data_IF_046275511455
#
_entry.id   IF_046275511455
#
_cell.length_a   1.000
_cell.length_b   1.000
_cell.length_c   1.000
_cell.angle_alpha   90.00
_cell.angle_beta   90.00
_cell.angle_gamma   90.00
#
_symmetry.space_group_name_H-M   'P 1'
#
loop_
_entity.id
_entity.type
_entity.pdbx_description
1 polymer ?
#
# COMPACT_ATOMS: atom_id res chain seq x y z
N UNK A 1 -10.77 13.67 12.16
CA UNK A 1 -10.57 12.38 11.21
C UNK A 1 -8.87 12.65 10.70
N UNK A 2 -8.40 11.85 10.95
CA UNK A 2 -6.52 11.91 10.44
C UNK A 2 -6.79 11.35 8.74
N UNK A 3 -6.41 12.42 8.34
CA UNK A 3 -5.93 12.02 6.72
C UNK A 3 -4.26 12.82 6.33
N UNK A 4 -3.72 11.35 5.16
CA UNK A 4 -2.65 11.49 4.83
C UNK A 4 -2.96 11.37 3.23
N UNK A 5 -1.24 11.42 2.60
CA UNK A 5 -1.18 11.13 1.48
C UNK A 5 0.10 10.07 1.99
N UNK A 6 0.22 9.59 1.24
CA UNK A 6 1.24 8.41 1.10
C UNK A 6 1.90 7.77 0.11
N UNK A 7 2.94 8.27 -0.16
CA UNK A 7 3.43 7.78 -1.33
C UNK A 7 4.81 6.96 -0.99
N UNK A 8 4.76 5.87 -2.16
CA UNK A 8 5.91 4.57 -1.77
C UNK A 8 5.10 3.71 -2.77
N UNK A 9 6.72 2.47 -2.40
CA UNK A 9 6.60 1.20 -3.39
C UNK A 9 5.37 -0.14 -2.59
N UNK A 10 5.21 -0.69 -3.56
CA UNK A 10 3.61 -1.88 -3.09
C UNK A 10 4.98 -3.10 -2.40
N UNK A 11 4.79 -3.49 -1.68
CA UNK A 11 5.41 -5.00 -1.34
C UNK A 11 5.26 -6.16 -1.71
N UNK A 12 4.00 -6.19 -1.98
CA UNK A 12 3.27 -7.35 -3.11
C UNK A 12 2.57 -6.89 -3.72
N UNK A 13 2.12 -8.11 -4.81
CA UNK A 13 0.59 -7.79 -5.18
C UNK A 13 -0.79 -7.26 -4.97
N UNK A 14 -1.25 -6.65 -4.87
CA UNK A 14 -2.41 -6.17 -4.59
C UNK A 14 -3.27 -7.39 -4.60
N UNK A 15 -4.12 -7.46 -3.52
CA UNK A 15 -5.05 -8.65 -3.23
C UNK A 15 -6.76 -8.37 -3.15
N UNK A 16 -7.24 -8.46 -4.02
CA UNK A 16 -9.15 -8.70 -3.96
C UNK A 16 -10.16 -9.72 -2.89
N UNK A 17 -10.42 -9.16 -2.13
CA UNK A 17 -11.36 -10.40 -1.23
C UNK A 17 -12.53 -9.54 -1.44
N UNK A 18 -13.57 -10.90 -1.97
CA UNK A 18 -15.06 -10.43 -2.01
C UNK A 18 -15.95 -10.38 -0.97
N UNK A 19 -16.74 -9.79 -0.17
CA UNK A 19 -17.36 -9.81 0.71
C UNK A 19 -18.62 -10.03 -0.12
N UNK A 20 -20.27 -10.24 0.51
CA UNK A 20 -21.63 -10.61 -0.14
C UNK A 20 -21.85 -9.12 -0.44
N UNK A 21 -21.67 -7.70 -0.26
CA UNK A 21 -21.38 -6.43 0.14
C UNK A 21 -20.67 -5.77 -1.25
N UNK A 22 -19.25 -5.97 -0.83
CA UNK A 22 -18.84 -5.22 -1.63
C UNK A 22 -17.05 -6.17 -1.69
N UNK A 23 -16.52 -5.46 -2.66
CA UNK A 23 -15.20 -6.31 -2.95
C UNK A 23 -13.77 -4.79 -2.00
N UNK A 24 -13.00 -5.70 -1.29
CA UNK A 24 -11.85 -5.09 -0.47
C UNK A 24 -11.00 -5.40 -1.35
N UNK A 25 -9.42 -4.03 -1.90
CA UNK A 25 -8.64 -4.30 -2.40
C UNK A 25 -7.66 -4.08 -1.09
N UNK A 26 -6.78 -3.88 -1.14
CA UNK A 26 -5.45 -4.29 -0.45
C UNK A 26 -4.33 -4.55 -0.85
N UNK A 27 -3.64 -3.68 -0.15
CA UNK A 27 -1.96 -3.65 -0.51
C UNK A 27 -1.18 -3.04 0.23
N UNK A 28 0.14 -3.44 0.38
CA UNK A 28 1.35 -2.51 1.30
C UNK A 28 1.60 -1.85 0.81
N UNK A 29 2.16 -0.81 1.55
CA UNK A 29 3.07 0.46 0.81
C UNK A 29 4.43 0.41 1.93
N UNK A 30 5.53 0.55 0.90
CA UNK A 30 6.75 0.43 1.81
C UNK A 30 6.56 2.27 1.73
N UNK A 31 6.41 3.37 3.23
CA UNK A 31 6.09 4.76 2.88
C UNK A 31 7.69 5.37 3.20
N UNK A 32 8.53 4.88 3.96
CA UNK A 32 9.52 5.04 3.87
C UNK A 32 10.61 4.05 4.70
N UNK A 33 12.06 4.32 4.51
CA UNK A 33 12.88 3.31 5.07
C UNK A 33 14.05 3.87 5.61
N UNK A 34 14.72 3.93 6.65
CA UNK A 34 16.01 4.15 7.37
C UNK A 34 16.54 3.63 8.19
N UNK A 35 17.88 4.20 8.47
CA UNK A 35 18.74 3.32 9.59
C UNK A 35 18.08 4.07 10.74
N UNK A 36 18.15 2.98 11.62
CA UNK A 36 18.23 3.02 12.87
C UNK A 36 19.68 3.58 13.53
N UNK A 37 19.29 3.76 14.78
CA UNK A 37 20.55 4.02 15.75
C UNK A 37 21.73 2.59 15.34
N UNK A 38 21.39 1.32 15.53
CA UNK A 38 21.93 0.71 15.42
C UNK A 38 22.22 0.49 13.82
N UNK A 39 22.49 1.18 13.33
CA UNK A 39 22.67 0.67 11.27
C UNK A 39 21.58 -0.05 10.54
N UNK A 40 20.68 -0.55 11.75
CA UNK A 40 19.95 -1.61 11.04
C UNK A 40 18.65 -0.12 10.04
N UNK A 41 18.22 -0.93 8.49
CA UNK A 41 17.16 -0.60 8.02
C UNK A 41 15.68 -0.91 8.90
N UNK A 42 15.01 -0.16 8.62
CA UNK A 42 14.05 -0.23 9.27
C UNK A 42 12.57 0.64 8.22
N UNK A 43 11.23 0.15 7.85
CA UNK A 43 10.79 0.16 6.83
C UNK A 43 9.28 0.37 7.47
N UNK A 44 8.48 1.57 7.16
CA UNK A 44 7.37 1.71 7.63
C UNK A 44 6.71 1.24 6.82
N UNK A 45 5.88 0.29 6.85
CA UNK A 45 4.30 -0.46 6.03
C UNK A 45 3.11 0.85 6.05
N UNK A 46 2.68 1.03 5.22
CA UNK A 46 0.73 1.00 5.59
C UNK A 46 0.36 0.21 4.40
N UNK A 47 -0.85 -0.06 5.62
CA UNK A 47 -1.64 -1.39 4.72
C UNK A 47 -2.49 -0.28 4.49
N UNK A 48 -2.95 -0.20 2.60
CA UNK A 48 -3.80 0.26 1.94
C UNK A 48 -4.83 -0.44 1.72
N UNK A 49 -6.33 0.10 1.64
CA UNK A 49 -7.50 -0.56 1.67
C UNK A 49 -8.59 0.19 1.26
N UNK A 50 -9.04 -0.15 0.16
CA UNK A 50 -10.15 0.65 -0.77
C UNK A 50 -11.30 -0.84 -0.89
N UNK A 51 -12.58 0.13 -0.70
CA UNK A 51 -13.71 -0.71 -0.89
C UNK A 51 -14.60 -0.37 -2.24
N UNK A 52 -14.48 -1.10 -2.96
CA UNK A 52 -15.95 -1.48 -4.64
C UNK A 52 -16.36 -1.63 -4.21
N UNK A 53 -18.57 -1.21 -4.78
CA UNK A 53 -19.17 -2.18 -4.98
C UNK A 53 -19.40 -3.51 -6.04
N UNK A 54 -19.67 -4.26 -5.45
CA UNK A 54 -19.58 -5.71 -6.23
C UNK A 54 -19.56 -5.68 -7.37
N UNK A 55 -19.20 -6.36 -8.40
CA UNK A 55 -19.48 -5.93 -9.96
C UNK A 55 -18.59 -4.94 -10.79
N UNK A 56 -18.14 -3.96 -9.38
CA UNK A 56 -17.53 -3.30 -10.47
C UNK A 56 -16.30 -3.37 -10.92
N UNK A 57 -15.53 -3.22 -11.65
CA UNK A 57 -14.42 -3.34 -12.36
C UNK A 57 -13.10 -2.65 -12.07
N UNK A 58 -12.14 -3.40 -10.98
CA UNK A 58 -11.14 -2.68 -10.52
C UNK A 58 -10.06 -2.37 -11.92
N UNK A 59 -10.02 -1.44 -12.41
CA UNK A 59 -8.96 -0.94 -13.48
C UNK A 59 -7.53 -0.88 -13.17
N UNK A 60 -7.68 -0.43 -11.27
CA UNK A 60 -6.11 -0.29 -11.26
C UNK A 60 -5.62 -1.78 -10.94
N UNK A 61 -5.61 -2.50 -10.35
CA UNK A 61 -5.49 -3.69 -9.79
C UNK A 61 -4.47 -4.44 -11.08
N UNK A 62 -4.55 -5.02 -11.92
CA UNK A 62 -3.10 -4.81 -12.91
C UNK A 62 -1.83 -4.44 -12.32
N UNK A 63 -2.21 -2.92 -12.07
CA UNK A 63 -0.97 -2.63 -11.91
C UNK A 63 -0.82 -1.96 -10.40
N UNK A 64 -1.56 -2.74 -9.79
CA UNK A 64 -0.83 -2.60 -8.27
C UNK A 64 -0.19 -3.99 -8.14
N UNK A 65 1.27 -3.79 -8.95
CA UNK A 65 1.87 -5.10 -8.55
C UNK A 65 3.13 -5.12 -7.73
N UNK A 66 3.72 -6.09 -7.07
CA UNK A 66 4.88 -5.84 -6.58
C UNK A 66 6.13 -4.94 -6.84
N UNK A 67 6.80 -4.01 -6.01
CA UNK A 67 7.69 -2.82 -6.87
C UNK A 67 6.72 -1.56 -7.54
N UNK A 68 5.29 -1.50 -7.64
CA UNK A 68 5.22 -0.32 -8.49
C UNK A 68 5.21 0.96 -7.63
N UNK A 69 4.74 1.54 -7.98
CA UNK A 69 5.14 3.13 -7.17
C UNK A 69 3.31 3.73 -6.58
N UNK A 70 3.37 4.21 -5.84
CA UNK A 70 1.35 4.86 -5.77
C UNK A 70 1.89 5.60 -4.79
N UNK A 71 1.02 6.74 -5.22
CA UNK A 71 0.24 7.63 -4.00
C UNK A 71 -1.13 7.34 -3.47
N UNK A 72 -1.16 7.35 -2.10
CA UNK A 72 -2.70 6.77 -1.73
C UNK A 72 -2.89 7.81 -0.78
N UNK A 73 -4.34 8.59 -1.13
CA UNK A 73 -4.61 9.34 0.28
C UNK A 73 -6.04 9.19 0.38
N UNK A 74 -6.22 8.89 1.84
CA UNK A 74 -7.15 8.73 2.64
C UNK A 74 -7.07 8.79 4.16
N UNK A 75 -7.89 8.31 4.93
CA UNK A 75 -8.01 8.08 5.82
C UNK A 75 -6.86 7.04 6.87
N UNK A 76 -6.38 7.80 8.01
CA UNK A 76 -5.41 7.00 8.24
C UNK A 76 -5.84 6.28 9.78
N UNK A 77 -5.53 4.79 9.99
CA UNK A 77 -6.15 4.41 11.27
C UNK A 77 -4.72 3.93 11.90
N UNK A 78 -4.71 4.05 13.58
CA UNK A 78 -3.95 3.46 14.46
C UNK A 78 -4.07 2.52 14.79
N UNK A 79 -3.80 1.29 14.74
CA UNK A 79 -3.71 0.09 15.73
C UNK A 79 -2.54 -0.63 16.28
N UNK A 80 -2.69 -0.35 17.94
CA UNK A 80 -1.69 -0.89 18.54
C UNK A 80 -2.40 -2.43 19.14
N UNK A 81 -1.25 -3.14 19.58
CA UNK A 81 -1.52 -4.46 20.06
C UNK A 81 0.19 -4.55 20.36
N UNK A 82 -0.35 -5.74 21.88
CA UNK A 82 0.81 -6.23 21.86
C UNK A 82 1.36 -7.71 21.81
N UNK A 83 2.87 -7.80 21.37
CA UNK A 83 2.74 -9.30 21.17
C UNK A 83 2.87 -9.92 22.60
N UNK A 84 2.90 -11.78 22.40
CA UNK A 84 3.43 -12.56 23.56
C UNK A 84 4.15 -12.41 24.40
N UNK A 85 5.44 -11.61 23.86
CA UNK A 85 6.32 -11.46 24.39
C UNK A 85 6.43 -9.44 25.00
N UNK A 86 5.87 -8.84 25.07
CA UNK A 86 5.40 -7.95 25.94
C UNK A 86 5.56 -6.52 24.29
N UNK A 87 5.94 -6.43 23.35
CA UNK A 87 6.60 -5.57 22.79
C UNK A 87 4.67 -5.13 22.38
N UNK A 88 5.35 -3.78 22.26
CA UNK A 88 3.70 -2.82 21.34
C UNK A 88 4.30 -2.86 19.98
N UNK A 89 3.36 -3.23 19.06
CA UNK A 89 3.15 -3.16 17.90
C UNK A 89 2.36 -1.86 17.24
N UNK A 90 2.67 -1.05 16.22
CA UNK A 90 1.51 -0.18 15.89
C UNK A 90 1.32 -0.90 14.19
N UNK A 91 0.28 -1.07 13.84
CA UNK A 91 -0.27 -1.13 12.35
C UNK A 91 -0.81 0.09 12.36
N UNK A 92 -0.24 0.82 10.60
CA UNK A 92 -0.63 1.70 9.96
C UNK A 92 -1.95 1.71 9.20
N UNK A 93 -2.90 1.67 8.80
CA UNK A 93 -4.13 1.40 7.76
C UNK A 93 -4.57 2.58 7.25
N UNK A 94 -4.16 2.69 5.67
CA UNK A 94 -5.26 4.21 4.90
C UNK A 94 -6.48 3.25 4.40
N UNK A 95 -7.68 4.26 4.84
CA UNK A 95 -8.46 3.73 4.23
C UNK A 95 -8.67 4.94 2.78
N UNK A 96 -8.28 4.01 1.84
CA UNK A 96 -8.10 4.78 0.33
C UNK A 96 -9.74 5.30 -0.01
N UNK A 97 -9.10 6.85 -0.56
CA UNK A 97 -10.68 7.47 -1.30
C UNK A 97 -9.71 7.58 -2.46
N UNK A 98 -7.73 7.90 -2.77
CA UNK A 98 -8.04 7.87 -4.13
C UNK A 98 -6.29 7.18 -3.98
N UNK A 99 -6.57 6.84 -4.91
CA UNK A 99 -5.09 5.79 -5.44
C UNK A 99 -4.54 6.31 -6.50
N UNK A 100 -3.21 6.62 -7.06
CA UNK A 100 -2.60 7.23 -8.47
C UNK A 100 -1.66 5.96 -8.16
N UNK A 101 -1.30 5.72 -9.72
CA UNK A 101 0.13 4.78 -9.84
C UNK A 101 0.73 5.59 -10.20
N UNK A 102 2.08 5.75 -10.10
CA UNK A 102 3.08 6.53 -10.42
C UNK A 102 3.83 5.98 -11.32
N UNK A 103 3.97 4.63 -11.21
CA UNK A 103 5.02 3.66 -12.14
C UNK A 103 4.74 2.76 -11.56
N UNK A 104 4.16 1.65 -12.51
CA UNK A 104 4.01 0.15 -12.56
C UNK A 104 4.99 -0.73 -12.98
N UNK A 105 4.87 -1.57 -12.48
CA UNK A 105 5.94 -2.69 -12.85
C UNK A 105 5.41 -3.86 -13.89
N UNK A 106 4.14 -3.72 -14.02
CA UNK A 106 3.17 -4.09 -15.08
C UNK A 106 3.36 -3.87 -16.23
N UNK A 107 3.43 -2.20 -16.21
CA UNK A 107 3.48 -1.44 -17.51
C UNK A 107 5.32 -1.41 -17.60
N UNK A 108 6.19 -1.63 -17.35
CA UNK A 108 7.36 -1.65 -17.03
C UNK A 108 8.27 -2.29 -18.26
N UNK A 109 8.69 -1.36 -19.69
CA UNK A 109 8.73 -1.82 -20.50
C UNK A 109 10.94 -1.44 -20.63
N UNK A 110 11.34 -2.46 -20.63
CA UNK A 110 12.99 -2.96 -20.86
C UNK A 110 13.39 -1.62 -21.35
N UNK A 111 12.50 -0.67 -22.19
CA UNK A 111 13.60 0.23 -22.89
C UNK A 111 13.78 1.16 -22.02
N UNK A 112 12.60 1.08 -21.73
CA UNK A 112 13.18 2.58 -21.25
C UNK A 112 13.89 2.94 -21.06
N UNK A 113 14.78 2.69 -21.12
CA UNK A 113 15.67 3.02 -21.82
C UNK A 113 15.79 4.19 -21.85
N UNK A 114 16.01 4.21 -21.94
CA UNK A 114 15.98 5.09 -22.10
C UNK A 114 16.08 5.65 -22.12
N UNK A 115 15.88 5.51 -22.28
CA UNK A 115 15.94 5.95 -22.17
C UNK A 115 16.87 6.48 -21.96
N UNK A 116 16.89 6.58 -21.64
CA UNK A 116 17.70 7.35 -21.35
C UNK A 116 17.25 8.22 -21.06
#
# INVERSE_FOLDING_TARGET
>A
MLQANVTGTIGQDAIVNNTSEYQILSFSVSASSKKDKAGQWVTTWVKCVKFYPQGKAIDLLPKLTKGSKVAVSGRIELSEWTTKTGEKKTDIQCNADYIEVLSSTFDAVPVVANSA
#
